data_IF_688759977602
#
_entry.id   IF_688759977602
#
_cell.length_a   1.000
_cell.length_b   1.000
_cell.length_c   1.000
_cell.angle_alpha   90.00
_cell.angle_beta   90.00
_cell.angle_gamma   90.00
#
_symmetry.space_group_name_H-M   'P 1'
#
loop_
_entity.id
_entity.type
_entity.pdbx_description
1 polymer ?
#
# COMPACT_ATOMS: atom_id res chain seq x y z
N UNK A 1 -11.39 -13.20 -14.70
CA UNK A 1 -11.46 -11.80 -14.33
C UNK A 1 -10.55 -11.20 -14.66
N UNK A 2 -10.41 -10.32 -15.70
CA UNK A 2 -9.28 -9.32 -16.12
C UNK A 2 -8.38 -8.88 -15.69
N UNK A 3 -6.51 -9.41 -15.68
CA UNK A 3 -5.55 -8.96 -14.96
C UNK A 3 -5.30 -7.58 -15.10
N UNK A 4 -6.31 -6.70 -16.65
CA UNK A 4 -5.74 -5.22 -16.56
C UNK A 4 -6.43 -4.19 -15.63
N UNK A 5 -7.11 -4.28 -14.62
CA UNK A 5 -8.10 -3.76 -13.31
C UNK A 5 -7.22 -4.12 -12.42
N UNK A 6 -6.72 -4.69 -11.69
CA UNK A 6 -5.87 -5.12 -10.54
C UNK A 6 -4.69 -4.60 -11.33
N UNK A 7 -4.18 -4.59 -12.18
CA UNK A 7 -2.76 -4.16 -12.25
C UNK A 7 -2.63 -2.50 -12.95
N UNK A 8 -3.66 -2.04 -13.34
CA UNK A 8 -3.76 -0.36 -13.67
C UNK A 8 -4.38 0.05 -12.29
N UNK A 9 -4.86 -0.39 -11.35
CA UNK A 9 -4.76 -0.16 -10.11
C UNK A 9 -3.66 -0.40 -9.40
N UNK A 10 -3.18 -1.19 -9.25
CA UNK A 10 -1.47 -1.29 -8.69
C UNK A 10 -0.59 -0.01 -8.67
N UNK A 11 -1.01 -0.04 -10.20
CA UNK A 11 0.23 1.15 -10.83
C UNK A 11 -0.35 2.00 -10.37
N UNK A 12 -1.40 3.11 -10.34
CA UNK A 12 -1.86 4.11 -9.79
C UNK A 12 -1.47 4.19 -7.98
N UNK A 13 -1.93 2.92 -7.44
CA UNK A 13 -1.63 2.90 -6.05
C UNK A 13 0.28 3.32 -5.83
N UNK A 14 1.14 2.59 -6.19
CA UNK A 14 2.11 2.71 -6.35
C UNK A 14 2.63 3.97 -6.78
N UNK A 15 2.12 4.38 -8.12
CA UNK A 15 2.77 5.67 -8.34
C UNK A 15 2.06 6.87 -7.23
N UNK A 16 0.55 6.50 -6.87
CA UNK A 16 0.35 7.82 -5.60
C UNK A 16 1.42 7.61 -4.26
N UNK A 17 1.49 6.42 -3.94
CA UNK A 17 2.68 5.78 -2.65
C UNK A 17 4.01 7.00 -3.27
N UNK A 18 4.87 6.47 -4.24
CA UNK A 18 5.61 7.04 -4.82
C UNK A 18 5.69 8.96 -4.49
N UNK A 19 4.57 9.50 -4.92
CA UNK A 19 4.57 11.00 -5.08
C UNK A 19 4.16 11.82 -3.78
N UNK A 20 3.37 10.58 -2.95
CA UNK A 20 3.81 11.23 -1.71
C UNK A 20 5.12 10.76 -1.04
N UNK A 21 5.58 9.82 -1.15
CA UNK A 21 6.76 9.83 -0.81
C UNK A 21 7.82 10.70 -0.76
N UNK A 22 7.75 10.62 -2.01
CA UNK A 22 8.47 11.83 -2.53
C UNK A 22 8.27 12.87 -1.87
N UNK A 23 7.71 13.55 -2.03
CA UNK A 23 7.19 14.83 -1.42
C UNK A 23 7.66 15.32 0.42
N UNK A 24 7.46 14.25 0.81
CA UNK A 24 7.50 13.84 2.28
C UNK A 24 9.58 13.96 2.45
N UNK A 25 10.31 13.50 1.64
CA UNK A 25 11.27 13.39 1.18
C UNK A 25 11.97 14.49 1.00
N UNK A 26 11.48 15.60 -0.18
CA UNK A 26 12.05 16.28 -0.53
C UNK A 26 11.60 17.62 -0.03
N UNK A 27 10.33 17.84 0.38
CA UNK A 27 9.93 19.20 1.20
C UNK A 27 8.88 18.69 2.33
N UNK A 28 9.78 18.26 3.38
CA UNK A 28 9.02 17.49 4.70
C UNK A 28 8.18 18.58 5.36
N UNK A 29 8.85 20.04 5.22
CA UNK A 29 7.59 21.12 5.80
C UNK A 29 6.39 21.30 5.32
N UNK A 30 6.38 21.25 3.58
CA UNK A 30 5.39 21.58 2.76
C UNK A 30 4.46 20.83 2.89
N UNK A 31 5.02 19.48 2.70
CA UNK A 31 3.91 18.07 3.45
C UNK A 31 3.46 18.21 4.72
N UNK A 32 4.19 17.99 5.73
CA UNK A 32 3.33 18.74 6.97
C UNK A 32 2.20 19.61 6.88
N UNK A 33 2.60 20.30 6.79
CA UNK A 33 1.77 21.82 6.49
C UNK A 33 0.16 21.55 5.19
N UNK A 34 0.35 20.73 4.06
CA UNK A 34 -0.58 20.25 3.12
C UNK A 34 -1.45 18.88 3.64
N UNK A 35 -0.70 18.13 4.36
CA UNK A 35 -1.32 17.14 4.37
C UNK A 35 -2.47 17.41 6.18
N UNK A 36 -3.86 17.58 5.69
CA UNK A 36 -4.99 17.82 7.01
C UNK A 36 -4.52 16.53 7.87
N UNK A 37 -4.92 16.79 8.95
CA UNK A 37 -4.56 16.26 10.55
C UNK A 37 -3.15 16.12 10.46
N UNK A 38 -1.80 16.58 10.16
CA UNK A 38 -0.97 16.09 10.64
C UNK A 38 -0.63 16.91 11.76
N UNK A 39 -0.94 18.25 11.29
CA UNK A 39 -0.51 18.94 12.05
C UNK A 39 -0.99 19.01 13.90
N UNK A 40 -2.05 18.07 13.91
CA UNK A 40 -2.79 17.79 14.94
C UNK A 40 -1.89 16.60 16.12
N UNK A 41 -1.17 15.69 15.41
CA UNK A 41 -0.66 14.65 15.82
C UNK A 41 1.00 14.74 16.78
N UNK A 42 1.45 15.29 16.41
CA UNK A 42 2.39 16.57 17.37
C UNK A 42 3.72 17.49 16.27
N UNK A 43 4.74 17.95 16.87
CA UNK A 43 5.55 19.38 16.62
C UNK A 43 6.05 18.09 14.94
N UNK A 44 6.30 19.26 14.22
CA UNK A 44 7.35 19.18 13.30
C UNK A 44 8.63 18.77 13.23
N UNK A 45 8.78 17.38 12.80
CA UNK A 45 9.75 16.77 12.65
C UNK A 45 10.66 16.01 11.37
N UNK A 46 11.40 17.03 10.87
CA UNK A 46 11.81 16.52 9.66
C UNK A 46 12.44 15.33 9.11
N UNK A 47 12.78 14.80 10.37
CA UNK A 47 14.12 13.42 10.04
C UNK A 47 12.44 12.46 10.18
N UNK A 48 11.78 12.83 11.00
CA UNK A 48 10.78 11.39 11.26
C UNK A 48 10.01 11.33 9.79
N UNK A 49 9.65 12.74 9.18
CA UNK A 49 8.79 12.79 8.04
C UNK A 49 10.08 11.90 6.99
N UNK A 50 10.80 12.43 7.04
CA UNK A 50 11.47 11.79 5.72
C UNK A 50 11.19 9.75 6.01
N UNK A 51 11.94 9.46 7.14
CA UNK A 51 11.33 8.27 7.58
C UNK A 51 10.29 7.78 7.34
N UNK A 52 9.43 8.24 7.28
CA UNK A 52 7.93 8.05 6.41
C UNK A 52 7.85 7.86 5.30
N UNK A 53 8.87 9.13 4.56
CA UNK A 53 8.62 9.27 3.20
C UNK A 53 9.52 7.98 2.30
N UNK A 54 10.58 7.41 3.09
CA UNK A 54 11.41 5.77 3.03
C UNK A 54 10.61 5.13 2.78
N UNK A 55 9.70 4.83 3.55
CA UNK A 55 8.64 3.56 3.73
C UNK A 55 7.33 4.05 2.80
N UNK A 56 6.79 4.99 2.31
CA UNK A 56 6.04 5.05 1.56
C UNK A 56 6.77 4.67 0.00
N UNK A 57 8.35 5.08 -0.28
CA UNK A 57 8.85 5.01 -1.73
C UNK A 57 9.09 3.02 -1.46
N UNK A 58 9.22 2.54 -0.48
CA UNK A 58 9.53 1.08 -0.42
C UNK A 58 8.27 0.70 -1.02
N UNK A 59 7.08 1.02 -0.21
CA UNK A 59 5.44 0.24 -0.47
C UNK A 59 5.57 0.61 -2.38
N UNK A 60 6.02 2.11 -2.47
CA UNK A 60 5.34 2.26 -3.79
C UNK A 60 6.32 1.47 -4.75
N UNK A 61 7.85 1.12 -4.64
CA UNK A 61 8.60 -0.10 -5.18
C UNK A 61 8.36 -1.27 -5.26
N UNK A 62 7.85 -2.05 -3.86
CA UNK A 62 7.35 -3.30 -4.01
C UNK A 62 5.63 -3.26 -4.84
N UNK A 63 5.35 -2.62 -4.55
CA UNK A 63 3.59 -2.35 -5.79
C UNK A 63 4.09 -2.36 -7.23
N UNK A 64 4.86 -1.28 -7.63
CA UNK A 64 5.25 -1.31 -9.21
C UNK A 64 6.11 -2.62 -9.75
N UNK A 65 7.08 -2.95 -9.01
CA UNK A 65 7.75 -4.37 -9.09
C UNK A 65 6.99 -5.27 -9.40
N UNK A 66 5.82 -5.54 -8.56
CA UNK A 66 4.67 -6.54 -8.52
C UNK A 66 4.17 -6.40 -9.89
N UNK A 67 4.02 -4.83 -10.31
CA UNK A 67 3.40 -5.08 -12.11
C UNK A 67 4.28 -5.72 -12.78
N UNK A 68 5.46 -4.81 -12.81
CA UNK A 68 6.40 -5.30 -13.86
C UNK A 68 6.74 -7.23 -13.56
N UNK A 69 6.80 -7.55 -12.87
CA UNK A 69 7.11 -9.10 -12.40
C UNK A 69 6.21 -9.70 -11.70
N UNK A 70 5.89 -10.68 -12.44
CA UNK A 70 4.66 -11.57 -11.77
C UNK A 70 5.59 -12.42 -10.61
N UNK A 71 6.61 -12.79 -11.26
CA UNK A 71 7.24 -13.88 -10.03
C UNK A 71 7.22 -13.24 -8.53
N UNK A 72 7.44 -12.01 -8.51
CA UNK A 72 7.44 -11.23 -6.97
C UNK A 72 6.44 -10.67 -6.77
N UNK A 73 5.51 -10.54 -7.39
CA UNK A 73 4.09 -9.77 -7.05
C UNK A 73 3.51 -10.24 -5.47
N UNK A 74 3.62 -11.70 -5.84
CA UNK A 74 2.72 -12.00 -3.91
C UNK A 74 2.98 -11.62 -2.67
N UNK A 75 4.55 -12.14 -2.82
CA UNK A 75 5.41 -10.97 -1.49
C UNK A 75 5.55 -9.93 -1.63
N UNK A 76 5.92 -9.37 -2.57
CA UNK A 76 6.00 -8.02 -2.52
C UNK A 76 4.71 -6.48 -2.17
N UNK A 77 3.66 -7.44 -2.75
CA UNK A 77 2.23 -6.64 -2.36
C UNK A 77 1.82 -7.00 -1.23
N UNK A 78 1.98 -7.86 -0.90
CA UNK A 78 2.03 -8.86 0.91
C UNK A 78 2.14 -7.79 1.63
N UNK A 79 3.85 -7.95 1.55
CA UNK A 79 4.94 -6.60 2.35
C UNK A 79 3.99 -5.17 2.53
N UNK A 80 3.87 -5.06 1.44
CA UNK A 80 3.21 -3.67 1.07
C UNK A 80 1.85 -3.78 2.06
N UNK A 81 0.84 -4.77 1.65
CA UNK A 81 -0.43 -4.55 2.66
C UNK A 81 -0.33 -4.96 4.01
N UNK A 82 0.89 -5.77 4.46
CA UNK A 82 1.14 -5.75 5.70
C UNK A 82 1.24 -4.40 6.32
N UNK A 83 2.45 -3.71 5.78
CA UNK A 83 2.55 -2.67 6.25
C UNK A 83 1.43 -1.51 6.57
N UNK A 84 0.65 -1.19 5.45
CA UNK A 84 -0.29 -0.21 5.09
C UNK A 84 -1.43 -0.62 6.07
N UNK A 85 -1.93 -2.03 6.02
CA UNK A 85 -2.78 -2.55 7.31
C UNK A 85 -2.36 -2.10 8.91
N UNK A 86 -0.85 -2.29 9.07
CA UNK A 86 -0.44 -1.84 10.40
C UNK A 86 -0.90 -0.80 10.54
N UNK A 87 -0.34 0.22 9.76
CA UNK A 87 -0.85 1.49 9.60
C UNK A 87 -1.93 2.20 10.22
N UNK A 88 -2.86 1.76 9.25
CA UNK A 88 -3.81 2.11 9.64
C UNK A 88 -5.20 1.79 10.81
N UNK A 89 -4.41 0.40 11.36
CA UNK A 89 -4.59 -0.11 12.54
C UNK A 89 -4.24 0.77 13.32
N UNK A 90 -2.92 1.37 13.27
CA UNK A 90 -2.43 2.20 14.01
C UNK A 90 -3.24 3.27 14.71
N UNK A 91 -3.77 4.18 13.48
CA UNK A 91 -4.71 5.23 13.35
C UNK A 91 -6.29 5.09 13.99
N UNK A 92 -6.71 3.74 13.86
CA UNK A 92 -7.86 3.11 14.91
C UNK A 92 -7.61 2.96 15.98
N UNK A 93 -6.43 2.53 16.48
CA UNK A 93 -6.13 2.16 17.48
C UNK A 93 -5.79 3.71 18.24
N UNK A 94 -5.32 4.84 17.90
CA UNK A 94 -5.19 6.25 18.22
C UNK A 94 -6.49 6.83 18.84
N UNK A 95 -7.43 6.77 18.08
CA UNK A 95 -9.11 6.42 18.11
C UNK A 95 -9.28 6.28 19.43
N UNK A 96 -9.10 4.81 19.10
CA UNK A 96 -9.63 4.05 20.16
C UNK A 96 -9.27 3.93 22.01
N UNK A 97 -8.07 4.31 22.16
CA UNK A 97 -7.38 4.91 23.17
C UNK A 97 -7.34 6.42 23.38
N UNK A 98 -8.25 7.04 22.57
CA UNK A 98 -8.39 8.59 22.86
C UNK A 98 -7.86 9.74 22.55
N UNK A 99 -6.52 9.44 21.62
CA UNK A 99 -5.03 10.17 21.55
C UNK A 99 -5.92 11.40 20.13
N UNK A 100 -6.79 10.45 19.76
CA UNK A 100 -7.35 10.95 18.44
C UNK A 100 -9.11 10.93 18.70
N UNK A 101 -9.76 12.37 18.18
CA UNK A 101 -11.61 11.89 18.06
C UNK A 101 -11.55 11.42 16.71
N UNK A 102 -12.46 10.92 16.96
CA UNK A 102 -13.33 10.01 16.23
C UNK A 102 -13.32 10.55 14.53
N UNK A 103 -13.49 12.01 14.31
CA UNK A 103 -13.42 12.74 13.41
C UNK A 103 -11.89 12.36 12.42
N UNK A 104 -11.32 11.99 13.17
CA UNK A 104 -9.92 11.57 12.42
C UNK A 104 -10.41 10.28 11.75
N UNK A 105 -10.44 9.46 11.81
CA UNK A 105 -10.98 7.94 11.06
C UNK A 105 -11.95 8.81 9.47
N UNK A 106 -12.24 10.05 9.72
CA UNK A 106 -13.25 10.02 8.21
C UNK A 106 -11.75 10.68 7.33
N UNK A 107 -11.30 11.66 8.21
CA UNK A 107 -10.07 12.48 7.35
C UNK A 107 -8.91 11.41 6.85
N UNK A 108 -8.35 10.71 7.71
CA UNK A 108 -7.31 9.68 7.36
C UNK A 108 -7.52 8.81 6.28
N UNK A 109 -9.23 8.40 6.38
CA UNK A 109 -9.92 7.37 5.32
C UNK A 109 -8.93 7.45 4.01
N UNK A 110 -8.96 8.30 2.91
CA UNK A 110 -8.67 8.80 1.80
C UNK A 110 -7.24 8.22 1.15
N UNK A 111 -6.31 8.48 2.61
CA UNK A 111 -4.95 8.25 2.36
C UNK A 111 -3.86 7.34 3.50
N UNK A 112 -5.26 6.76 4.32
CA UNK A 112 -4.26 5.88 5.11
C UNK A 112 -5.59 4.38 5.06
N UNK A 113 -6.53 4.77 5.17
CA UNK A 113 -7.31 3.47 5.16
C UNK A 113 -8.07 2.84 3.71
N UNK A 114 -7.90 3.61 3.34
CA UNK A 114 -8.60 3.22 1.69
C UNK A 114 -7.26 2.51 0.91
N UNK A 115 -5.97 3.23 0.61
CA UNK A 115 -4.63 2.63 0.15
C UNK A 115 -4.64 1.11 0.99
N UNK A 116 -4.80 1.18 2.13
CA UNK A 116 -4.64 -0.36 3.11
C UNK A 116 -5.51 -1.16 2.64
N UNK A 117 -7.01 -0.95 2.70
CA UNK A 117 -7.94 -1.91 2.18
C UNK A 117 -7.78 -2.24 0.69
N UNK A 118 -7.58 -1.63 -0.25
CA UNK A 118 -7.13 -1.52 -1.55
C UNK A 118 -5.79 -2.22 -1.77
N UNK A 119 -4.62 -2.38 -0.99
CA UNK A 119 -3.77 -3.20 -1.22
C UNK A 119 -3.83 -4.13 -0.68
N UNK A 120 -4.20 -4.67 0.18
CA UNK A 120 -5.08 -5.71 0.67
C UNK A 120 -5.72 -6.77 -0.13
N UNK A 121 -6.81 -6.14 -0.86
CA UNK A 121 -7.73 -6.90 -1.83
C UNK A 121 -6.73 -6.62 -2.87
N UNK A 122 -5.43 -6.55 -3.51
CA UNK A 122 -4.92 -6.52 -4.75
C UNK A 122 -3.82 -8.09 -4.00
N UNK A 123 -3.48 -7.48 -3.05
CA UNK A 123 -2.41 -9.01 -2.61
C UNK A 123 -3.16 -9.95 -2.35
N UNK A 124 -4.35 -10.21 -1.96
CA UNK A 124 -4.99 -11.09 -1.80
C UNK A 124 -5.70 -11.73 -3.15
N UNK A 125 -5.90 -10.88 -4.22
CA UNK A 125 -6.02 -10.81 -6.01
C UNK A 125 -4.80 -11.99 -6.49
N UNK A 126 -3.64 -11.32 -5.80
CA UNK A 126 -2.42 -12.13 -6.83
C UNK A 126 -1.87 -13.29 -6.15
N UNK A 127 -2.54 -13.22 -4.68
CA UNK A 127 -2.37 -14.80 -4.33
C UNK A 127 -3.61 -16.31 -5.43
N UNK A 128 -4.70 -15.76 -5.05
CA UNK A 128 -5.47 -16.35 -5.89
C UNK A 128 -4.84 -16.43 -7.50
N UNK A 129 -4.39 -15.42 -8.10
CA UNK A 129 -4.02 -15.52 -9.59
C UNK A 129 -2.64 -16.34 -9.78
N UNK A 130 -1.99 -16.43 -8.67
CA UNK A 130 -1.03 -17.09 -8.83
C UNK A 130 -1.36 -18.43 -8.57
N UNK A 131 -2.16 -19.02 -7.73
CA UNK A 131 -2.30 -20.47 -7.43
C UNK A 131 -2.98 -21.18 -8.78
N UNK A 132 -3.79 -19.80 -9.04
CA UNK A 132 -4.81 -20.49 -10.94
C UNK A 132 -3.82 -20.66 -11.86
N UNK A 133 -2.42 -20.25 -11.60
CA UNK A 133 -1.40 -20.15 -12.73
C UNK A 133 -1.01 -21.39 -12.69
N UNK A 134 -0.75 -21.59 -11.41
CA UNK A 134 0.21 -22.70 -10.86
C UNK A 134 -0.67 -24.34 -11.33
N UNK A 135 -1.73 -24.21 -11.15
CA UNK A 135 -2.95 -25.14 -11.46
C UNK A 135 -3.16 -25.70 -12.88
N UNK A 136 -3.14 -24.31 -13.97
CA UNK A 136 -3.32 -24.93 -15.26
C UNK A 136 -1.90 -25.18 -15.75
N UNK A 137 -0.74 -25.08 -15.23
CA UNK A 137 0.74 -25.53 -15.69
C UNK A 137 0.27 -26.87 -15.76
N UNK A 138 -0.31 -27.37 -14.41
CA UNK A 138 0.00 -28.65 -13.54
C UNK A 138 -1.04 -29.84 -14.56
N UNK A 139 -2.04 -28.73 -15.07
CA UNK A 139 -2.85 -29.49 -15.60
C UNK A 139 -2.55 -30.28 -17.45
N UNK A 140 -1.51 -28.60 -17.98
CA UNK A 140 -1.15 -28.89 -19.10
C UNK A 140 0.08 -30.13 -19.56
N UNK A 141 0.76 -29.93 -17.93
CA UNK A 141 1.87 -31.31 -18.37
C UNK A 141 0.94 -32.70 -18.16
N UNK A 142 0.03 -32.94 -17.46
CA UNK A 142 -0.96 -34.02 -17.30
C UNK A 142 -1.01 -34.75 -18.73
N UNK A 143 -2.07 -33.63 -19.35
CA UNK A 143 -2.43 -33.60 -20.66
C UNK A 143 -1.64 -34.16 -21.82
N UNK A 144 -0.02 -33.26 -21.87
CA UNK A 144 0.72 -33.38 -22.61
C UNK A 144 1.91 -35.10 -22.60
N UNK A 145 1.15 -35.96 -21.40
CA UNK A 145 1.99 -36.71 -20.85
C UNK A 145 1.00 -37.96 -21.25
N UNK A 146 0.09 -37.90 -22.29
CA UNK A 146 -1.39 -38.80 -22.15
C UNK A 146 -1.00 -38.95 -23.62
#
# INVERSE_FOLDING_TARGET
>A
MSRKLPLALATVLGLASAANGLFMVISPANWYFAVPGVTTTGPFNQHFIRDIGLIFLLVAIAILIGVARPASRVPLWSAAALWLAGHALFHLWEVAVGICGTGALSQDFPAVTLPAILTTALALWAWRDDARSSQALSMGDTRAAR
#
